data_IF_916234259109
#
_entry.id   IF_916234259109
#
_cell.length_a   1.000
_cell.length_b   1.000
_cell.length_c   1.000
_cell.angle_alpha   90.00
_cell.angle_beta   90.00
_cell.angle_gamma   90.00
#
_symmetry.space_group_name_H-M   'P 1'
#
loop_
_entity.id
_entity.type
_entity.pdbx_description
1 polymer ?
#
# COMPACT_ATOMS: atom_id res chain seq x y z
N UNK A 1 -0.95 21.61 -8.60
CA UNK A 1 -1.13 20.41 -9.23
C UNK A 1 -0.53 18.85 -8.41
N UNK A 2 -1.42 18.16 -8.65
CA UNK A 2 -1.33 16.89 -8.03
C UNK A 2 0.03 15.96 -8.11
N UNK A 3 0.16 16.27 -9.52
CA UNK A 3 1.71 15.50 -9.86
C UNK A 3 2.68 16.38 -10.10
N UNK A 4 2.83 17.71 -8.72
CA UNK A 4 3.70 18.49 -9.40
C UNK A 4 5.11 17.52 -8.53
N UNK A 5 4.89 16.82 -7.61
CA UNK A 5 5.76 16.47 -7.42
C UNK A 5 6.83 15.46 -8.70
N UNK A 6 5.98 15.17 -9.46
CA UNK A 6 6.59 14.50 -10.74
C UNK A 6 7.01 15.44 -12.07
N UNK A 7 7.33 16.77 -10.99
CA UNK A 7 7.35 17.65 -12.57
C UNK A 7 6.18 18.24 -13.19
N UNK A 8 5.04 18.01 -12.97
CA UNK A 8 3.28 18.62 -13.63
C UNK A 8 3.48 19.67 -13.51
N UNK A 9 3.81 20.99 -14.60
CA UNK A 9 3.68 22.23 -14.71
C UNK A 9 2.03 22.80 -14.63
N UNK A 10 1.46 23.50 -14.06
CA UNK A 10 -0.22 23.87 -14.14
C UNK A 10 -0.04 24.64 -15.27
N UNK A 11 1.04 25.94 -14.97
CA UNK A 11 1.29 26.74 -16.05
C UNK A 11 0.96 26.35 -17.57
N UNK A 12 0.73 24.75 -18.05
CA UNK A 12 0.75 24.76 -19.31
C UNK A 12 -0.55 24.77 -19.82
N UNK A 13 -1.41 24.39 -18.49
CA UNK A 13 -2.93 24.55 -18.80
C UNK A 13 -3.83 25.58 -18.58
N UNK A 14 -3.01 26.39 -17.74
CA UNK A 14 -3.26 27.95 -17.47
C UNK A 14 -3.59 29.04 -18.66
N UNK A 15 -2.12 28.87 -19.07
CA UNK A 15 -1.90 29.48 -20.57
C UNK A 15 -1.88 29.00 -21.70
N UNK A 16 -2.87 28.31 -21.71
CA UNK A 16 -2.74 27.30 -23.11
C UNK A 16 -3.79 28.29 -23.85
N UNK A 17 -4.71 28.93 -23.11
CA UNK A 17 -5.61 29.95 -24.26
C UNK A 17 -4.73 31.26 -24.76
N UNK A 18 -3.56 31.39 -24.01
CA UNK A 18 -2.84 32.82 -24.47
C UNK A 18 -2.21 32.27 -25.31
N UNK A 19 -1.59 30.72 -25.38
CA UNK A 19 -0.76 30.58 -26.80
C UNK A 19 -1.07 29.96 -27.68
N UNK A 20 -2.74 29.40 -27.49
CA UNK A 20 -3.60 29.27 -28.51
C UNK A 20 -4.78 30.41 -28.96
N UNK A 21 -4.58 30.76 -29.48
CA UNK A 21 -5.78 32.17 -29.68
C UNK A 21 -6.72 31.57 -30.42
N UNK A 22 -8.08 31.93 -29.95
CA UNK A 22 -9.18 31.30 -30.84
C UNK A 22 -9.28 29.74 -30.44
N UNK A 23 -9.10 29.08 -28.96
CA UNK A 23 -9.16 27.36 -28.61
C UNK A 23 -10.37 28.00 -27.95
N UNK A 24 -11.44 26.81 -28.05
CA UNK A 24 -12.48 27.09 -27.28
C UNK A 24 -12.54 26.13 -26.19
N UNK A 25 -13.02 26.58 -25.17
CA UNK A 25 -12.57 26.04 -23.73
C UNK A 25 -14.16 25.20 -23.45
N UNK A 26 -13.88 24.02 -22.91
CA UNK A 26 -15.28 23.42 -22.53
C UNK A 26 -15.01 22.54 -21.06
N UNK A 27 -15.56 23.14 -20.29
CA UNK A 27 -15.62 22.58 -18.84
C UNK A 27 -16.50 21.70 -18.93
N UNK A 28 -16.00 20.42 -18.58
CA UNK A 28 -16.50 18.55 -18.18
C UNK A 28 -17.13 19.01 -16.31
N UNK A 29 -18.31 19.33 -16.06
CA UNK A 29 -18.51 19.83 -15.11
C UNK A 29 -19.43 18.83 -14.02
N UNK A 30 -20.04 17.99 -14.78
CA UNK A 30 -20.93 16.90 -14.49
C UNK A 30 -20.48 16.02 -14.81
N UNK A 31 -20.09 15.29 -13.21
CA UNK A 31 -19.24 14.16 -12.51
C UNK A 31 -20.45 12.67 -12.51
N UNK A 32 -20.39 11.88 -13.01
CA UNK A 32 -21.11 10.45 -13.18
C UNK A 32 -20.78 9.50 -11.86
N UNK A 33 -20.04 9.85 -11.01
CA UNK A 33 -19.31 8.38 -10.19
C UNK A 33 -20.03 8.97 -8.79
N UNK A 34 -19.83 10.58 -8.04
CA UNK A 34 -19.92 10.67 -7.09
C UNK A 34 -21.67 11.36 -6.28
N UNK A 35 -21.59 11.05 -5.35
CA UNK A 35 -23.21 11.73 -5.12
C UNK A 35 -22.77 13.58 -4.43
N UNK A 36 -23.68 14.25 -4.62
CA UNK A 36 -23.67 15.57 -4.74
C UNK A 36 -23.02 16.33 -3.65
N UNK A 37 -22.78 15.34 -2.43
CA UNK A 37 -22.43 16.00 -0.89
C UNK A 37 -21.16 15.29 -0.60
N UNK A 38 -20.71 14.88 -1.64
CA UNK A 38 -19.20 14.26 -1.85
C UNK A 38 -18.52 15.34 -2.48
N UNK A 39 -19.36 15.78 -3.80
CA UNK A 39 -18.81 16.78 -4.31
C UNK A 39 -18.90 18.24 -4.07
N UNK A 40 -19.89 18.65 -2.75
CA UNK A 40 -19.71 19.68 -2.12
C UNK A 40 -18.61 19.62 -1.34
N UNK A 41 -18.40 19.00 -0.80
CA UNK A 41 -16.75 18.62 0.10
C UNK A 41 -15.51 18.88 -0.77
N UNK A 42 -15.69 18.13 -2.16
CA UNK A 42 -14.74 18.30 -2.89
C UNK A 42 -14.40 19.67 -3.40
N UNK A 43 -15.39 20.61 -3.58
CA UNK A 43 -15.68 21.97 -4.34
C UNK A 43 -14.89 22.95 -3.30
N UNK A 44 -15.28 22.82 -1.80
CA UNK A 44 -15.03 23.61 -0.80
C UNK A 44 -13.32 22.84 -0.71
N UNK A 45 -12.92 22.13 -0.43
CA UNK A 45 -11.59 21.75 -0.30
C UNK A 45 -10.87 22.45 -1.67
N UNK A 46 -11.63 22.24 -3.01
CA UNK A 46 -10.51 22.78 -3.88
C UNK A 46 -10.53 24.01 -3.90
N UNK A 47 -11.34 24.93 -3.20
CA UNK A 47 -11.31 26.23 -3.43
C UNK A 47 -10.57 27.13 -2.58
N UNK A 48 -9.57 27.02 -1.81
CA UNK A 48 -8.59 27.44 -1.40
C UNK A 48 -7.81 27.60 -1.99
N UNK A 49 -7.57 26.53 -3.29
CA UNK A 49 -6.60 26.62 -4.34
C UNK A 49 -6.17 27.86 -4.93
N UNK A 50 -5.40 28.94 -4.81
CA UNK A 50 -6.27 29.96 -5.63
C UNK A 50 -4.66 29.74 -6.63
N UNK A 51 -5.13 30.82 -8.21
CA UNK A 51 -4.32 29.99 -9.39
C UNK A 51 -5.22 28.83 -10.04
N UNK A 52 -6.01 28.09 -9.73
CA UNK A 52 -6.84 27.46 -10.97
C UNK A 52 -7.86 28.22 -11.64
N UNK A 53 -8.63 27.21 -12.93
CA UNK A 53 -9.44 27.66 -13.82
C UNK A 53 -11.02 27.51 -12.78
N UNK A 54 -11.79 28.45 -12.57
CA UNK A 54 -12.58 27.69 -11.93
C UNK A 54 -13.88 26.88 -12.85
N UNK A 55 -14.34 26.01 -11.85
CA UNK A 55 -14.67 24.88 -12.08
C UNK A 55 -15.42 24.18 -10.70
N UNK A 56 -17.22 23.90 -11.14
CA UNK A 56 -17.62 23.49 -9.95
C UNK A 56 -18.32 22.00 -10.22
N UNK A 57 -17.87 21.25 -9.99
CA UNK A 57 -18.69 20.37 -10.30
C UNK A 57 -20.27 19.50 -9.61
N UNK A 58 -20.66 19.29 -9.92
CA UNK A 58 -22.33 18.77 -9.65
C UNK A 58 -22.70 17.17 -10.36
N UNK A 59 -23.57 16.85 -10.20
CA UNK A 59 -24.15 15.57 -10.01
C UNK A 59 -25.90 15.25 -9.98
N UNK A 60 -25.98 14.11 -10.80
CA UNK A 60 -27.50 13.85 -11.04
C UNK A 60 -27.73 12.72 -9.67
N UNK A 61 -27.25 12.20 -9.12
CA UNK A 61 -26.93 11.36 -8.57
C UNK A 61 -27.58 11.15 -7.07
N UNK A 62 -28.07 12.49 -6.62
CA UNK A 62 -28.36 12.59 -5.61
C UNK A 62 -27.83 13.33 -4.27
N UNK A 63 -28.36 13.13 -3.44
CA UNK A 63 -27.30 14.56 -1.96
C UNK A 63 -26.14 13.18 -1.59
N UNK A 64 -26.94 12.25 -1.29
CA UNK A 64 -26.06 10.60 -0.76
C UNK A 64 -25.57 10.89 0.70
N UNK A 65 -24.82 10.15 1.04
CA UNK A 65 -24.47 9.91 2.76
C UNK A 65 -23.32 11.07 3.18
N UNK A 66 -23.60 11.47 4.37
CA UNK A 66 -23.03 12.82 5.07
C UNK A 66 -21.17 12.10 4.84
N UNK A 67 -20.56 13.64 4.66
CA UNK A 67 -18.84 13.14 5.13
C UNK A 67 -19.01 12.99 6.53
N UNK A 68 -17.91 11.79 6.79
CA UNK A 68 -17.79 11.54 8.32
C UNK A 68 -16.49 12.10 8.45
N UNK A 69 -16.17 12.94 9.57
CA UNK A 69 -14.60 13.43 9.91
C UNK A 69 -14.21 12.73 11.11
N UNK A 70 -13.71 11.92 11.70
CA UNK A 70 -13.06 11.64 13.10
C UNK A 70 -11.50 11.88 13.28
N UNK A 71 -11.01 11.96 14.30
CA UNK A 71 -9.78 12.56 15.09
C UNK A 71 -9.20 11.48 15.47
N UNK A 72 -8.22 10.90 15.57
CA UNK A 72 -7.79 10.07 16.55
C UNK A 72 -6.20 10.65 17.33
N UNK A 73 -5.76 10.25 18.18
CA UNK A 73 -4.97 10.79 18.90
C UNK A 73 -3.24 10.22 17.85
N UNK A 74 -3.32 9.19 17.51
CA UNK A 74 -2.10 8.90 16.53
C UNK A 74 -2.72 7.94 15.42
N UNK A 75 -1.43 7.43 14.67
CA UNK A 75 -1.73 6.82 13.66
C UNK A 75 -2.34 5.02 13.99
N UNK A 76 -1.77 4.69 15.19
CA UNK A 76 -2.28 3.25 15.56
C UNK A 76 -3.83 3.58 16.31
N UNK A 77 -4.87 4.40 17.01
CA UNK A 77 -5.52 4.40 17.14
C UNK A 77 -6.26 4.78 15.84
N UNK A 78 -5.71 5.52 14.72
CA UNK A 78 -6.52 5.71 13.65
C UNK A 78 -6.77 4.47 12.69
N UNK A 79 -5.73 3.86 12.52
CA UNK A 79 -6.03 2.45 12.02
C UNK A 79 -6.97 1.16 12.68
N UNK A 80 -6.88 1.51 13.82
CA UNK A 80 -7.84 0.63 14.91
C UNK A 80 -8.98 1.03 14.92
N UNK A 81 -9.73 2.49 14.41
CA UNK A 81 -10.88 2.77 14.02
C UNK A 81 -10.97 2.47 12.94
N UNK A 82 -10.34 2.41 11.78
CA UNK A 82 -10.80 1.66 10.37
C UNK A 82 -11.02 0.87 10.02
N UNK A 83 -10.22 -0.15 10.73
CA UNK A 83 -10.49 -1.48 11.09
C UNK A 83 -11.92 -2.01 11.30
N UNK A 84 -12.04 -1.37 12.47
CA UNK A 84 -13.28 -1.45 13.34
C UNK A 84 -14.49 -1.42 12.66
N UNK A 85 -14.84 0.42 11.94
CA UNK A 85 -15.25 0.67 10.99
C UNK A 85 -15.61 -0.58 9.84
N UNK A 86 -14.53 -0.90 8.82
CA UNK A 86 -14.61 -1.78 8.15
C UNK A 86 -15.68 -3.00 8.67
N UNK A 87 -15.28 -3.59 9.68
CA UNK A 87 -15.92 -4.47 10.28
C UNK A 87 -17.59 -4.30 10.46
N UNK A 88 -17.84 -3.06 10.79
CA UNK A 88 -19.35 -2.88 11.23
C UNK A 88 -19.75 -2.71 9.74
N UNK A 89 -19.54 -1.99 8.66
CA UNK A 89 -19.68 -2.10 7.25
C UNK A 89 -20.17 -3.01 7.00
N UNK A 90 -19.18 -4.30 6.48
CA UNK A 90 -19.50 -5.45 6.40
C UNK A 90 -20.38 -6.51 7.36
N UNK A 91 -20.87 -6.17 8.75
CA UNK A 91 -21.68 -6.58 9.01
C UNK A 91 -23.46 -5.86 9.11
N UNK A 92 -23.05 -4.74 8.11
CA UNK A 92 -24.46 -4.21 7.90
C UNK A 92 -24.63 -4.69 6.15
N UNK A 93 -23.94 -5.75 6.25
CA UNK A 93 -24.09 -6.05 4.76
C UNK A 93 -23.43 -5.83 3.60
N UNK A 94 -21.91 -4.94 3.44
CA UNK A 94 -21.42 -4.41 2.79
C UNK A 94 -20.58 -5.35 2.47
N UNK A 95 -19.67 -5.61 0.96
CA UNK A 95 -18.35 -6.29 1.13
C UNK A 95 -17.33 -6.15 1.07
N UNK A 96 -15.89 -6.18 1.37
CA UNK A 96 -14.80 -5.55 1.86
C UNK A 96 -14.67 -5.01 0.59
N UNK A 97 -14.62 -5.68 -0.87
CA UNK A 97 -14.34 -5.02 -2.38
C UNK A 97 -15.07 -3.24 -2.52
N UNK A 98 -16.29 -3.42 -1.55
CA UNK A 98 -16.62 -1.91 -1.87
C UNK A 98 -16.36 -0.87 -1.10
N UNK A 99 -15.05 -0.99 -0.26
CA UNK A 99 -14.07 -0.37 1.04
C UNK A 99 -12.62 -0.01 0.06
N UNK A 100 -12.50 1.16 0.40
CA UNK A 100 -11.26 1.81 -0.22
C UNK A 100 -10.43 2.68 1.05
N UNK A 101 -9.14 1.92 1.23
CA UNK A 101 -8.07 3.00 2.12
C UNK A 101 -7.56 3.88 1.10
N UNK A 102 -7.25 5.13 1.33
CA UNK A 102 -6.70 5.64 0.55
C UNK A 102 -5.78 6.77 1.64
N UNK A 103 -4.30 6.73 1.52
CA UNK A 103 -3.28 7.38 2.16
C UNK A 103 -2.47 8.10 1.24
N UNK A 104 -1.92 9.15 2.00
CA UNK A 104 -0.95 9.81 1.64
C UNK A 104 0.44 9.35 1.29
N UNK A 105 0.86 8.72 2.05
CA UNK A 105 2.46 8.09 2.12
C UNK A 105 2.72 6.49 2.20
N UNK A 106 3.32 5.96 1.77
CA UNK A 106 3.42 4.24 1.87
C UNK A 106 3.82 3.62 3.87
N UNK A 107 4.28 4.47 3.95
CA UNK A 107 4.50 5.05 5.88
C UNK A 107 3.42 4.35 6.49
N UNK A 108 1.98 4.99 5.69
CA UNK A 108 1.24 5.17 7.00
C UNK A 108 0.26 3.74 6.38
N UNK A 109 1.10 2.74 5.66
CA UNK A 109 -0.11 1.30 5.12
C UNK A 109 0.68 0.26 6.20
N UNK A 110 1.87 0.18 6.98
CA UNK A 110 2.12 -0.68 7.94
C UNK A 110 0.96 -0.17 9.12
N UNK A 111 0.75 0.49 9.53
CA UNK A 111 -0.14 0.66 10.77
C UNK A 111 -1.80 0.20 10.77
N UNK A 112 -2.03 0.19 9.34
CA UNK A 112 -3.35 0.00 8.54
C UNK A 112 -3.45 -1.83 8.15
N UNK A 113 -2.26 -1.99 7.83
CA UNK A 113 -2.01 -3.31 7.60
C UNK A 113 -2.27 -4.56 8.83
N UNK A 114 -1.12 -4.17 9.77
CA UNK A 114 -0.98 -4.56 10.69
C UNK A 114 -2.63 -4.62 11.62
N UNK A 115 -3.76 -3.89 11.77
CA UNK A 115 -4.92 -3.77 12.50
C UNK A 115 -5.41 -4.65 11.34
N UNK A 116 -5.58 -4.44 9.98
CA UNK A 116 -6.32 -5.19 9.14
C UNK A 116 -6.27 -6.95 9.00
N UNK A 117 -4.87 -7.18 9.59
CA UNK A 117 -4.67 -8.80 10.13
C UNK A 117 -5.16 -8.61 11.58
N UNK A 118 -4.82 -8.29 12.37
CA UNK A 118 -5.62 -8.61 13.45
C UNK A 118 -7.46 -8.71 13.68
N UNK A 119 -7.42 -8.05 12.72
CA UNK A 119 -9.33 -7.95 12.42
C UNK A 119 -9.90 -9.18 11.61
N UNK A 120 -9.00 -9.86 10.66
CA UNK A 120 -8.64 -11.39 9.81
C UNK A 120 -9.44 -10.13 8.28
N UNK A 121 -9.38 -8.93 8.41
CA UNK A 121 -9.93 -8.19 7.12
C UNK A 121 -8.99 -8.44 6.23
N UNK A 122 -9.65 -9.13 4.93
CA UNK A 122 -8.64 -9.37 3.68
C UNK A 122 -8.42 -7.87 2.82
N UNK A 123 -7.19 -7.85 2.43
CA UNK A 123 -6.85 -6.48 1.61
C UNK A 123 -5.69 -7.11 0.61
N UNK A 124 -5.65 -5.86 -0.48
CA UNK A 124 -4.71 -6.04 -1.12
C UNK A 124 -4.05 -4.52 -1.29
N UNK A 125 -3.01 -4.30 -1.65
CA UNK A 125 -2.40 -2.54 -1.62
C UNK A 125 -2.26 -2.16 -3.07
N UNK A 126 -2.44 -1.28 -3.67
CA UNK A 126 -2.37 -0.86 -4.81
C UNK A 126 -0.99 0.01 -4.91
N UNK A 127 0.33 0.08 -5.85
CA UNK A 127 1.05 0.92 -6.35
C UNK A 127 2.32 0.87 -4.83
N UNK A 128 2.28 -0.45 -4.17
CA UNK A 128 3.51 -0.09 -3.21
C UNK A 128 3.25 -2.12 -3.21
N UNK A 129 4.41 -1.95 -2.14
CA UNK A 129 5.05 -3.83 -1.79
C UNK A 129 4.12 -3.60 -0.17
N UNK A 130 3.77 -4.60 0.17
CA UNK A 130 3.77 -4.90 1.59
C UNK A 130 4.47 -5.00 2.47
N UNK A 131 4.63 -4.55 3.46
CA UNK A 131 5.64 -4.08 4.23
C UNK A 131 6.77 -5.65 4.67
N UNK A 132 6.06 -6.82 4.88
CA UNK A 132 6.93 -7.55 5.16
C UNK A 132 7.13 -8.37 3.74
N UNK A 133 6.36 -8.13 2.46
CA UNK A 133 7.62 -8.58 1.55
C UNK A 133 8.56 -7.79 1.20
N UNK A 134 9.08 -6.83 1.02
CA UNK A 134 9.95 -5.96 1.10
C UNK A 134 11.33 -6.65 1.67
N UNK A 135 12.04 -6.64 0.65
CA UNK A 135 13.09 -7.06 0.49
C UNK A 135 14.32 -7.67 1.51
N UNK A 136 14.56 -6.58 2.34
CA UNK A 136 15.24 -5.81 3.37
C UNK A 136 13.99 -6.43 4.89
N UNK A 137 13.26 -5.91 4.84
CA UNK A 137 12.40 -7.05 5.92
C UNK A 137 12.51 -8.71 6.09
N UNK A 138 12.46 -8.71 4.62
CA UNK A 138 12.54 -10.28 4.79
C UNK A 138 13.96 -10.76 4.88
N UNK A 139 14.64 -10.29 4.89
CA UNK A 139 16.32 -10.41 4.85
C UNK A 139 16.41 -10.50 6.42
N UNK A 140 15.86 -8.98 7.41
CA UNK A 140 16.30 -8.99 9.30
C UNK A 140 14.88 -10.32 9.29
N UNK A 141 14.13 -10.76 8.87
CA UNK A 141 13.23 -11.87 9.38
C UNK A 141 14.17 -12.88 9.00
N UNK A 142 14.75 -12.92 8.49
CA UNK A 142 15.14 -14.78 7.93
C UNK A 142 16.43 -14.43 9.15
N UNK A 143 17.08 -13.45 9.25
CA UNK A 143 18.15 -13.63 10.35
C UNK A 143 17.69 -13.88 11.78
N UNK A 144 16.78 -13.55 12.22
CA UNK A 144 15.97 -13.69 13.80
C UNK A 144 16.00 -14.83 13.38
N UNK A 145 14.71 -15.75 12.01
CA UNK A 145 14.59 -17.18 12.09
C UNK A 145 15.50 -17.76 12.63
N UNK A 146 16.88 -17.58 11.99
CA UNK A 146 18.25 -18.42 11.83
C UNK A 146 18.66 -17.93 13.34
N UNK A 147 18.71 -17.09 13.98
CA UNK A 147 19.12 -17.10 15.50
C UNK A 147 18.10 -18.15 16.28
N UNK A 148 16.89 -17.81 15.84
CA UNK A 148 15.97 -18.65 17.01
C UNK A 148 15.90 -20.26 16.83
N UNK A 149 15.68 -20.38 15.09
CA UNK A 149 16.09 -21.84 14.08
C UNK A 149 16.95 -22.17 13.70
N UNK A 150 18.42 -22.12 14.03
CA UNK A 150 19.50 -22.84 12.89
C UNK A 150 19.90 -23.68 12.23
N UNK A 151 18.64 -24.59 12.25
CA UNK A 151 17.63 -25.53 11.25
C UNK A 151 17.34 -24.96 10.05
N UNK A 152 16.76 -23.88 9.92
CA UNK A 152 15.73 -23.25 9.29
C UNK A 152 16.95 -22.91 8.04
N UNK A 153 17.06 -23.77 6.75
CA UNK A 153 17.49 -23.95 5.70
C UNK A 153 17.33 -22.79 4.74
N UNK A 154 15.62 -22.57 4.63
CA UNK A 154 15.48 -21.63 3.95
C UNK A 154 16.42 -20.10 4.61
N UNK A 155 15.54 -19.59 5.64
CA UNK A 155 16.35 -18.49 6.53
C UNK A 155 17.60 -18.31 5.75
N UNK A 156 18.66 -19.72 6.48
CA UNK A 156 20.26 -19.31 5.95
C UNK A 156 20.53 -19.08 5.27
N UNK A 157 19.76 -19.88 3.90
CA UNK A 157 19.69 -19.88 2.50
C UNK A 157 19.73 -18.04 1.98
N UNK A 158 18.78 -17.75 2.63
CA UNK A 158 18.26 -16.53 2.43
C UNK A 158 19.66 -15.18 2.56
N UNK A 159 20.33 -15.23 3.99
CA UNK A 159 21.02 -14.65 4.71
C UNK A 159 22.76 -14.54 3.86
N UNK A 160 22.68 -16.02 3.90
CA UNK A 160 24.36 -16.51 3.42
C UNK A 160 25.59 -15.71 3.05
N UNK A 161 24.70 -14.97 2.30
CA UNK A 161 25.47 -13.79 0.91
C UNK A 161 24.51 -12.27 1.55
N UNK A 162 23.98 -12.41 2.64
CA UNK A 162 23.28 -10.70 2.90
C UNK A 162 23.79 -10.51 4.28
N UNK A 163 24.97 -9.11 4.40
CA UNK A 163 25.60 -8.52 3.61
C UNK A 163 26.51 -9.45 2.49
N UNK A 164 26.87 -8.85 1.16
CA UNK A 164 27.85 -9.90 0.62
C UNK A 164 28.76 -10.48 1.17
N UNK A 165 29.09 -11.77 1.19
CA UNK A 165 30.53 -12.03 1.74
C UNK A 165 31.18 -13.31 0.41
N UNK A 166 30.85 -13.30 -0.49
CA UNK A 166 31.58 -13.48 -1.82
C UNK A 166 31.38 -15.10 -1.83
N UNK A 167 29.72 -15.75 -1.39
CA UNK A 167 29.56 -16.62 -1.17
C UNK A 167 28.46 -16.65 -2.60
N UNK A 168 29.03 -17.71 -3.71
CA UNK A 168 28.27 -18.19 -4.95
C UNK A 168 26.95 -18.77 -4.94
N UNK A 169 26.18 -18.90 -6.00
CA UNK A 169 25.13 -19.46 -6.20
C UNK A 169 25.77 -21.34 -6.01
N UNK A 170 27.22 -21.31 -6.62
CA UNK A 170 27.91 -22.40 -6.87
C UNK A 170 28.01 -23.22 -5.67
N UNK A 171 28.60 -22.33 -5.10
CA UNK A 171 28.84 -22.75 -3.34
C UNK A 171 27.62 -22.79 -2.33
N UNK A 172 26.78 -22.21 -2.67
CA UNK A 172 25.36 -22.72 -1.84
C UNK A 172 24.68 -23.57 -2.05
N UNK A 173 24.95 -24.30 -3.83
CA UNK A 173 24.54 -25.71 -4.47
C UNK A 173 25.21 -26.72 -3.76
N UNK A 174 26.86 -26.54 -3.51
CA UNK A 174 27.71 -27.95 -3.18
C UNK A 174 27.83 -28.55 -1.77
N UNK A 175 26.86 -27.02 -0.64
CA UNK A 175 26.73 -27.10 0.94
C UNK A 175 24.68 -27.73 0.98
N UNK A 176 23.93 -27.60 -0.51
CA UNK A 176 23.43 -28.37 -0.26
C UNK A 176 23.25 -29.85 -0.40
N UNK A 177 24.17 -30.10 -1.20
CA UNK A 177 24.57 -31.38 -2.11
C UNK A 177 25.01 -32.09 -0.75
N UNK A 178 26.10 -31.47 0.09
CA UNK A 178 26.26 -32.04 1.36
C UNK A 178 25.60 -32.83 2.18
N UNK A 179 24.55 -31.33 2.55
CA UNK A 179 24.20 -31.83 3.13
C UNK A 179 22.85 -32.79 3.55
N UNK A 180 22.07 -32.87 1.90
CA UNK A 180 21.83 -33.78 1.79
C UNK A 180 22.34 -35.18 1.43
N UNK A 181 23.58 -35.43 1.35
CA UNK A 181 24.62 -36.82 1.62
C UNK A 181 24.37 -36.87 3.23
N UNK A 182 24.27 -35.81 4.36
CA UNK A 182 24.50 -35.92 5.55
C UNK A 182 22.69 -36.66 6.38
N UNK A 183 21.63 -35.84 5.43
CA UNK A 183 20.59 -36.90 6.04
C UNK A 183 20.24 -37.93 5.65
N UNK A 184 21.19 -38.54 4.16
CA UNK A 184 20.69 -39.58 3.76
C UNK A 184 21.62 -41.19 3.84
N UNK A 185 22.71 -40.74 5.18
CA UNK A 185 23.35 -41.92 5.86
C UNK A 185 23.13 -41.65 7.45
N UNK A 186 21.96 -41.73 8.53
CA UNK A 186 21.72 -42.58 9.53
C UNK A 186 21.72 -43.45 10.32
N UNK A 187 22.69 -44.50 9.42
CA UNK A 187 22.72 -45.44 10.35
C UNK A 187 23.82 -46.49 9.49
N UNK A 188 25.21 -45.80 9.29
CA UNK A 188 26.10 -47.19 9.19
C UNK A 188 27.43 -47.44 9.85
N UNK A 189 26.59 -46.99 11.47
CA UNK A 189 27.66 -47.11 12.36
C UNK A 189 27.30 -47.01 14.03
N UNK A 190 26.05 -48.41 13.65
CA UNK A 190 25.37 -49.17 14.93
C UNK A 190 25.77 -50.57 14.37
N UNK A 191 26.68 -51.50 13.98
CA UNK A 191 26.79 -52.81 13.94
C UNK A 191 28.36 -53.01 14.16
N UNK A 192 28.76 -52.89 15.77
CA UNK A 192 29.63 -53.73 15.95
C UNK A 192 29.59 -54.32 17.34
#
# INVERSE_FOLDING_TARGET
>A
SIYKFRGANIYNILNFENVFTGAKVIKLEQNYRSTQTILNAANAVISNNIGRKSKSLWTDNGEGEKVNYTLYENGYDEAEGVASGIAEYVRDGWNYNDVAILYRTNAQSRALEEKLMIHNIPYKIYGGQNFYQRKEIKDILAYLKTIDNGLDGQAVKRIINVPKRGIGNTTIDRLQELSLIHISEPTRHAQI
#
